data_IF_366135856895
#
_entry.id   IF_366135856895
#
_cell.length_a   1.000
_cell.length_b   1.000
_cell.length_c   1.000
_cell.angle_alpha   90.00
_cell.angle_beta   90.00
_cell.angle_gamma   90.00
#
_symmetry.space_group_name_H-M   'P 1'
#
loop_
_entity.id
_entity.type
_entity.pdbx_description
1 polymer ?
#
# COMPACT_ATOMS: atom_id res chain seq x y z
N UNK A 1 -16.93 -10.10 1.11
CA UNK A 1 -16.26 -9.48 -0.34
C UNK A 1 -15.41 -7.77 0.47
N UNK A 2 -14.09 -7.40 0.33
CA UNK A 2 -13.68 -6.19 0.39
C UNK A 2 -12.51 -6.58 -0.37
N UNK A 3 -13.14 -6.10 -1.82
CA UNK A 3 -12.39 -5.20 -2.78
C UNK A 3 -12.36 -3.83 -2.41
N UNK A 4 -11.18 -3.46 -1.24
CA UNK A 4 -11.14 -2.18 -0.90
C UNK A 4 -9.70 -1.68 -1.39
N UNK A 5 -10.30 -1.21 -2.85
CA UNK A 5 -8.95 -0.53 -3.23
C UNK A 5 -7.45 0.11 -2.49
N UNK A 6 -6.34 -0.63 -2.58
CA UNK A 6 -5.52 -0.67 -1.60
C UNK A 6 -4.43 0.68 -2.15
N UNK A 7 -5.03 1.45 -2.67
CA UNK A 7 -4.85 2.78 -3.46
C UNK A 7 -4.48 4.13 -2.69
N UNK A 8 -3.24 4.37 -2.00
CA UNK A 8 -3.37 5.48 -1.11
C UNK A 8 -2.57 6.68 -1.79
N UNK A 9 -2.85 7.74 -1.70
CA UNK A 9 -2.24 9.02 -2.39
C UNK A 9 -1.11 9.37 -0.91
N UNK A 10 -0.15 10.49 -1.83
CA UNK A 10 1.08 11.03 -1.19
C UNK A 10 0.19 11.83 0.01
N UNK A 11 0.84 12.02 1.09
CA UNK A 11 -0.28 12.77 2.05
C UNK A 11 -1.21 12.07 2.74
N UNK A 12 -1.86 11.22 2.22
CA UNK A 12 -2.93 10.61 3.49
C UNK A 12 -2.38 9.63 4.41
N UNK A 13 -2.92 9.46 5.51
CA UNK A 13 -2.46 8.10 7.13
C UNK A 13 -2.41 7.07 6.51
N UNK A 14 -1.56 6.44 6.66
CA UNK A 14 -1.24 5.08 6.69
C UNK A 14 -2.29 4.35 7.29
N UNK A 15 -3.03 3.65 7.21
CA UNK A 15 -4.23 3.21 7.94
C UNK A 15 -3.87 1.73 8.58
N UNK A 16 -3.12 1.07 7.69
CA UNK A 16 -2.48 -0.43 8.11
C UNK A 16 -0.89 -0.39 7.61
N UNK A 17 0.11 -1.27 8.59
CA UNK A 17 1.56 -1.19 8.35
C UNK A 17 1.62 -2.57 7.52
N UNK A 18 3.13 -2.04 6.58
CA UNK A 18 3.36 -2.97 5.84
C UNK A 18 4.08 -2.58 4.28
N UNK A 19 4.37 -2.95 3.61
CA UNK A 19 4.95 -2.37 2.11
C UNK A 19 3.78 -2.18 1.49
N UNK A 20 4.49 -1.06 0.62
CA UNK A 20 3.73 -0.36 -0.28
C UNK A 20 4.47 -0.12 -1.51
N UNK A 21 4.10 0.14 -2.46
CA UNK A 21 4.65 0.12 -4.07
C UNK A 21 4.16 1.60 -4.79
N UNK A 22 4.65 2.66 -4.82
CA UNK A 22 4.33 3.90 -4.98
C UNK A 22 4.07 3.68 -7.15
N UNK A 23 3.57 3.93 -8.07
CA UNK A 23 3.49 4.42 -9.21
C UNK A 23 4.06 3.92 -9.86
N UNK A 24 5.31 4.00 -9.55
CA UNK A 24 7.02 3.79 -10.42
C UNK A 24 7.32 2.34 -10.14
N UNK A 25 6.62 1.39 -8.91
CA UNK A 25 7.13 -0.09 -9.03
C UNK A 25 8.13 0.40 -7.63
N UNK A 26 8.48 1.38 -6.86
CA UNK A 26 9.29 1.83 -6.33
C UNK A 26 8.34 1.18 -4.85
N UNK A 27 9.30 0.10 -4.00
CA UNK A 27 8.75 -0.35 -2.78
C UNK A 27 9.16 0.03 -1.25
N UNK A 28 8.25 0.54 -0.27
CA UNK A 28 8.67 1.42 1.00
C UNK A 28 7.79 0.63 1.83
N UNK A 29 8.57 0.62 3.03
CA UNK A 29 7.98 0.51 4.81
C UNK A 29 7.33 1.36 4.78
N UNK A 30 6.23 1.39 5.62
CA UNK A 30 5.01 2.70 6.12
C UNK A 30 4.54 1.81 7.33
N UNK A 31 4.63 2.51 8.70
CA UNK A 31 3.45 1.77 10.15
C UNK A 31 2.39 2.43 9.76
N UNK A 32 1.76 2.00 10.42
CA UNK A 32 -0.03 3.09 10.68
C UNK A 32 0.45 3.77 11.40
N UNK A 33 -0.45 4.83 10.86
CA UNK A 33 -0.54 6.31 11.53
C UNK A 33 0.57 7.34 10.66
N UNK A 34 1.28 6.20 10.27
CA UNK A 34 2.44 7.24 9.25
C UNK A 34 1.64 8.21 8.32
N UNK A 35 2.47 8.83 7.66
CA UNK A 35 1.97 9.71 6.34
C UNK A 35 2.44 9.27 5.28
N UNK A 36 1.71 8.99 3.68
CA UNK A 36 2.48 8.41 2.77
C UNK A 36 3.53 9.21 1.86
N UNK A 37 4.80 9.01 1.99
CA UNK A 37 5.65 9.95 1.59
C UNK A 37 5.48 10.36 -0.33
N UNK A 38 6.06 11.48 -0.73
CA UNK A 38 6.20 11.12 -1.44
C UNK A 38 7.58 10.11 -2.55
N UNK A 39 6.85 10.02 -3.70
CA UNK A 39 8.29 8.35 -4.54
C UNK A 39 8.94 8.89 -4.56
N UNK A 40 10.41 7.89 -3.81
CA UNK A 40 11.75 8.92 -3.98
C UNK A 40 12.26 8.70 -5.11
N UNK A 41 11.72 8.30 -6.38
CA UNK A 41 12.55 8.32 -7.62
C UNK A 41 12.11 9.82 -8.16
N UNK A 42 10.97 10.04 -7.96
CA UNK A 42 10.51 11.31 -9.03
C UNK A 42 10.02 12.55 -7.44
N UNK A 43 10.41 12.72 -6.07
CA UNK A 43 9.73 13.26 -5.15
C UNK A 43 8.08 14.37 -5.80
N UNK A 44 7.79 13.46 -6.43
CA UNK A 44 6.12 14.01 -6.31
C UNK A 44 5.25 13.03 -5.67
N UNK A 45 3.68 13.44 -5.71
CA UNK A 45 2.87 12.86 -5.10
C UNK A 45 2.54 11.46 -5.70
N UNK A 46 2.36 10.92 -5.59
CA UNK A 46 2.34 9.34 -5.93
C UNK A 46 1.15 8.91 -5.71
N UNK A 47 0.85 7.54 -6.53
CA UNK A 47 -0.20 6.19 -5.84
C UNK A 47 0.44 5.06 -4.71
N UNK A 48 0.14 5.16 -3.82
CA UNK A 48 0.01 4.35 -2.76
C UNK A 48 -0.29 2.76 -2.76
N UNK A 49 0.22 1.83 -3.19
CA UNK A 49 -0.37 0.80 -3.79
C UNK A 49 0.27 -0.30 -2.36
N UNK A 50 -0.83 -0.84 -1.46
CA UNK A 50 -0.29 -1.77 -0.87
C UNK A 50 0.54 -3.60 -1.00
N UNK A 51 1.22 -3.51 -1.06
CA UNK A 51 1.85 -4.90 -1.46
C UNK A 51 1.43 -6.20 -0.91
N UNK A 52 0.64 -6.08 0.15
CA UNK A 52 0.17 -7.50 1.29
C UNK A 52 -1.26 -7.75 0.74
N UNK A 53 -0.79 -7.91 -0.16
CA UNK A 53 -2.17 -8.60 -0.87
C UNK A 53 -1.92 -10.28 -1.08
N UNK A 54 -1.76 -10.62 0.47
CA UNK A 54 -2.05 -11.97 1.07
C UNK A 54 -3.34 -12.37 0.93
N UNK A 55 -3.33 -13.17 -0.51
CA UNK A 55 -4.55 -14.07 -0.84
C UNK A 55 -4.47 -14.94 -0.11
N UNK A 56 -5.44 -14.34 1.40
CA UNK A 56 -5.87 -15.95 2.33
C UNK A 56 -6.95 -15.96 1.67
N UNK A 57 -7.16 -16.77 0.75
CA UNK A 57 -8.40 -17.74 0.17
C UNK A 57 -8.08 -18.92 1.15
N UNK A 58 -8.62 -18.95 2.26
CA UNK A 58 -8.67 -19.88 2.98
C UNK A 58 -9.49 -20.10 2.56
N UNK A 59 -9.66 -21.40 1.15
CA UNK A 59 -10.50 -22.33 0.97
C UNK A 59 -9.59 -23.96 1.61
N UNK A 60 -10.03 -24.64 2.40
CA UNK A 60 -10.03 -25.97 2.95
C UNK A 60 -11.15 -26.22 1.90
N UNK A 61 -10.65 -26.32 0.37
CA UNK A 61 -11.33 -27.75 -0.42
C UNK A 61 -11.53 -29.00 0.88
N UNK A 62 -12.74 -29.72 1.36
CA UNK A 62 -12.67 -30.35 1.69
C UNK A 62 -13.15 -31.85 0.56
#
# INVERSE_FOLDING_TARGET
MPHFTDHHHTGETVSEAGTYICATGEKKELSQGETFPECPSTGDSTIWTHASHTHRTGESVM
#
